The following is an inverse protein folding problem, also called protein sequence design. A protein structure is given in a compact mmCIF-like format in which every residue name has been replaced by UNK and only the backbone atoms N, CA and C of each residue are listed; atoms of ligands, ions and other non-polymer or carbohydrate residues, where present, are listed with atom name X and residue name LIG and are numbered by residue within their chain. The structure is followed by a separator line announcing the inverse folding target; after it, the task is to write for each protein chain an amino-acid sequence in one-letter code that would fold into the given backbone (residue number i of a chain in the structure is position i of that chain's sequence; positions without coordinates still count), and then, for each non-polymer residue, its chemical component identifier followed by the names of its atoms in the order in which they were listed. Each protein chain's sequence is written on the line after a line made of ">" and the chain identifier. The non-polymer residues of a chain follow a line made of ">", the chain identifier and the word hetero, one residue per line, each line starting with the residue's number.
data_IF_276925509968
#
_entry.id   IF_276925509968
#
_cell.length_a   1.000
_cell.length_b   1.000
_cell.length_c   1.000
_cell.angle_alpha   90.00
_cell.angle_beta   90.00
_cell.angle_gamma   90.00
#
_symmetry.space_group_name_H-M   'P 1'
#
loop_
_entity.id
_entity.type
_entity.pdbx_description
1 polymer ?
#
# COMPACT_ATOMS: atom_id res chain seq x y z
N UNK A 1 -2.63 -4.26 -3.99
CA UNK A 1 -1.17 -4.38 -2.71
C UNK A 1 -0.30 -3.97 -3.88
N UNK A 2 0.11 -5.03 -4.67
CA UNK A 2 1.50 -5.40 -5.23
C UNK A 2 1.29 -3.69 -6.32
N UNK A 3 -0.07 -3.98 -6.89
CA UNK A 3 -0.35 -2.82 -8.03
C UNK A 3 -0.88 -1.28 -7.45
N UNK A 4 -1.36 -1.52 -6.31
CA UNK A 4 -1.22 -0.01 -5.48
C UNK A 4 0.67 0.10 -5.20
N UNK A 5 1.34 -0.55 -5.06
CA UNK A 5 3.11 0.17 -5.08
C UNK A 5 3.05 0.29 -6.26
N UNK A 6 3.15 -0.59 -7.16
CA UNK A 6 3.66 -0.25 -8.48
C UNK A 6 2.95 1.13 -9.03
N UNK A 7 1.64 1.59 -8.98
CA UNK A 7 0.88 2.61 -9.31
C UNK A 7 2.13 4.01 -8.94
N UNK A 8 2.41 3.93 -7.27
CA UNK A 8 3.06 5.30 -6.79
C UNK A 8 4.70 5.15 -7.22
N UNK A 9 5.02 4.67 -8.07
CA UNK A 9 6.45 4.49 -8.63
C UNK A 9 6.09 4.51 -10.12
N UNK A 10 5.18 4.68 -10.70
CA UNK A 10 5.34 4.57 -12.09
C UNK A 10 5.82 5.73 -12.54
N UNK A 11 6.01 7.17 -12.28
CA UNK A 11 6.26 8.38 -12.39
C UNK A 11 7.21 8.21 -11.90
N UNK A 12 8.30 7.70 -11.06
CA UNK A 12 9.44 8.35 -10.11
C UNK A 12 8.96 8.14 -8.87
N UNK A 13 9.57 9.01 -8.05
CA UNK A 13 9.52 9.58 -6.76
C UNK A 13 7.67 9.93 -6.74
N UNK A 14 6.83 9.37 -6.15
CA UNK A 14 5.93 10.07 -5.50
C UNK A 14 5.44 11.16 -4.99
N UNK A 15 4.33 12.33 -5.39
CA UNK A 15 4.48 13.30 -4.25
C UNK A 15 3.33 12.55 -2.68
N UNK A 16 3.43 13.50 -1.86
CA UNK A 16 2.54 12.88 -0.23
C UNK A 16 1.56 12.38 -0.57
N UNK A 17 0.47 13.14 -1.44
CA UNK A 17 -0.68 13.51 -2.02
C UNK A 17 -0.76 11.71 -3.00
N UNK A 18 -0.45 11.66 -3.90
CA UNK A 18 -0.26 10.25 -4.58
C UNK A 18 0.23 9.52 -3.33
N UNK A 19 0.68 9.15 -2.64
CA UNK A 19 0.97 8.16 -1.05
C UNK A 19 -0.22 8.44 -0.74
N UNK A 20 -0.91 9.28 0.04
CA UNK A 20 -2.07 9.83 1.09
C UNK A 20 -3.25 9.07 0.17
N UNK A 21 -3.49 9.56 -0.99
CA UNK A 21 -4.76 8.78 -2.00
C UNK A 21 -4.67 7.30 -2.19
N UNK A 22 -3.28 6.46 -2.29
CA UNK A 22 -3.72 5.15 -2.46
C UNK A 22 -3.39 5.01 -1.10
N UNK A 23 -3.32 5.20 0.43
CA UNK A 23 -3.25 4.99 1.38
C UNK A 23 -4.87 4.65 2.26
N UNK A 24 -5.62 5.89 1.43
CA UNK A 24 -7.23 5.68 1.93
C UNK A 24 -7.60 4.59 1.30
N UNK A 25 -7.83 4.35 -0.25
CA UNK A 25 -7.77 3.36 -1.08
C UNK A 25 -7.24 2.32 -0.05
N UNK A 26 -6.04 1.74 -0.15
CA UNK A 26 -6.25 0.79 0.77
C UNK A 26 -6.53 0.36 1.96
N UNK A 27 -7.26 1.36 2.90
CA UNK A 27 -7.90 1.34 4.31
C UNK A 27 -8.88 1.32 3.88
N UNK A 28 -9.69 1.99 2.64
CA UNK A 28 -11.42 1.39 2.68
C UNK A 28 -11.35 -0.06 1.92
N UNK A 29 -10.20 -0.17 0.56
CA UNK A 29 -10.43 -1.85 -0.12
C UNK A 29 -9.96 -2.77 1.33
N UNK A 30 -9.06 -2.84 1.99
CA UNK A 30 -8.78 -3.75 2.90
C UNK A 30 -9.86 -3.71 4.23
N UNK A 31 -10.70 -2.63 4.88
CA UNK A 31 -11.64 -2.60 5.57
C UNK A 31 -12.79 -3.31 5.16
N UNK A 32 -13.55 -2.92 4.28
CA UNK A 32 -14.62 -3.89 2.89
C UNK A 32 -14.27 -5.65 2.93
N UNK A 33 -12.95 -5.71 2.52
CA UNK A 33 -12.51 -7.42 2.37
C UNK A 33 -12.62 -7.82 3.73
N UNK A 34 -12.06 -7.18 4.91
CA UNK A 34 -12.04 -7.85 6.01
C UNK A 34 -13.38 -8.21 6.70
N UNK A 35 -14.40 -7.19 6.49
CA UNK A 35 -15.87 -6.71 6.78
C UNK A 35 -16.75 -7.84 6.12
N UNK A 36 -16.13 -8.14 4.67
CA UNK A 36 -16.84 -9.61 3.92
C UNK A 36 -16.37 -10.53 4.25
N UNK A 37 -15.67 -10.43 5.14
CA UNK A 37 -14.84 -11.99 5.28
C UNK A 37 -14.01 -12.51 3.97
N UNK A 38 -13.47 -11.66 3.15
CA UNK A 38 -12.64 -12.08 1.99
C UNK A 38 -11.27 -12.25 2.45
N UNK A 39 -10.93 -11.49 3.33
CA UNK A 39 -9.62 -11.74 3.85
C UNK A 39 -9.34 -12.26 4.99
N UNK A 40 -8.76 -13.17 5.55
CA UNK A 40 -8.04 -13.28 6.69
C UNK A 40 -8.02 -12.50 7.80
N UNK A 41 -7.83 -12.32 9.22
CA UNK A 41 -7.63 -11.25 9.75
C UNK A 41 -6.13 -11.38 9.64
N UNK A 42 -5.54 -12.26 9.84
CA UNK A 42 -3.90 -12.13 9.69
C UNK A 42 -3.64 -11.66 8.38
N UNK A 43 -3.84 -12.06 7.02
CA UNK A 43 -3.59 -11.01 6.24
C UNK A 43 -3.84 -9.37 5.94
N UNK A 44 -5.23 -9.47 6.72
CA UNK A 44 -5.80 -8.39 6.94
C UNK A 44 -4.47 -7.02 7.79
N UNK A 45 -3.95 -7.88 8.91
CA UNK A 45 -2.35 -6.99 9.67
C UNK A 45 -1.54 -7.29 8.77
N UNK A 46 -1.11 -8.21 7.91
CA UNK A 46 0.00 -8.26 7.22
C UNK A 46 -0.09 -6.75 6.29
N UNK A 47 -1.31 -6.87 5.02
CA UNK A 47 -1.45 -5.93 4.25
C UNK A 47 -1.81 -4.25 5.18
N UNK A 48 -2.40 -4.24 6.38
CA UNK A 48 -2.37 -3.23 7.05
C UNK A 48 -0.73 -2.39 7.65
N UNK A 49 0.51 -3.01 7.53
CA UNK A 49 1.46 -2.93 8.01
C UNK A 49 2.17 -2.15 6.89
N UNK A 50 1.55 -2.36 5.43
CA UNK A 50 1.70 -1.85 4.26
C UNK A 50 1.36 -0.29 4.37
N UNK A 51 -0.04 -0.44 4.67
CA UNK A 51 -0.49 0.66 4.73
C UNK A 51 -0.62 1.84 5.44
N UNK A 52 0.19 1.37 6.85
CA UNK A 52 1.02 2.73 7.64
C UNK A 52 2.15 2.97 7.37
N UNK A 53 3.25 1.64 6.65
CA UNK A 53 4.03 2.29 6.27
C UNK A 53 4.09 3.50 4.94
N UNK A 54 3.47 3.17 3.98
CA UNK A 54 2.85 4.67 3.04
C UNK A 54 2.38 5.20 4.12
N UNK A 55 1.37 5.53 4.93
CA UNK A 55 1.11 6.70 5.37
C UNK A 55 2.09 7.41 6.01
N UNK A 56 3.59 6.94 6.94
CA UNK A 56 4.44 7.23 7.09
C UNK A 56 5.04 8.05 5.58
N UNK A 57 5.51 7.40 4.96
CA UNK A 57 6.34 7.92 3.70
C UNK A 57 5.20 9.17 2.93
N UNK A 58 4.37 9.12 2.87
CA UNK A 58 3.33 10.20 2.81
C UNK A 58 3.92 11.37 3.93
N UNK A 59 3.19 10.63 5.36
CA UNK A 59 3.79 12.26 6.05
C UNK A 59 5.29 12.80 6.17
N UNK A 60 6.49 12.15 5.50
CA UNK A 60 7.89 12.34 5.62
C UNK A 60 8.04 12.94 4.18
N UNK A 61 7.27 13.21 2.74
CA UNK A 61 7.04 13.81 1.55
C UNK A 61 6.65 15.01 2.12
N UNK A 62 5.56 15.06 2.82
CA UNK A 62 4.70 16.52 3.39
C UNK A 62 5.81 17.40 4.55
N UNK A 63 6.66 16.56 5.23
CA UNK A 63 7.95 17.69 5.75
C UNK A 63 9.03 17.72 5.21
N UNK A 64 9.27 17.43 3.27
CA UNK A 64 10.34 17.59 3.04
C UNK A 64 11.20 16.94 3.23
N UNK A 65 11.12 15.48 3.31
CA UNK A 65 12.03 14.93 3.72
C UNK A 65 12.78 14.50 2.11
N UNK A 66 14.10 13.86 1.82
CA UNK A 66 14.94 14.05 0.76
C UNK A 66 14.22 12.77 -0.73
N UNK A 67 13.74 12.82 -1.40
CA UNK A 67 13.22 12.05 -2.26
C UNK A 67 13.38 10.70 -2.29
N UNK A 68 15.37 10.21 -2.40
CA UNK A 68 15.97 9.36 -2.37
C UNK A 68 15.92 8.17 -0.66
N UNK A 69 15.15 9.24 0.02
CA UNK A 69 14.78 8.38 1.69
C UNK A 69 13.37 7.74 1.10
N UNK A 70 12.69 8.55 0.91
CA UNK A 70 11.40 8.50 0.19
C UNK A 70 11.33 6.96 -0.29
N UNK A 71 12.10 6.80 -1.50
CA UNK A 71 12.24 5.87 -2.96
C UNK A 71 13.05 4.63 -1.53
N UNK A 72 13.82 4.85 -1.18
CA UNK A 72 14.45 3.52 0.01
C UNK A 72 12.98 2.86 0.55
N UNK A 73 12.34 3.87 1.11
CA UNK A 73 11.43 3.16 1.95
C UNK A 73 10.37 2.65 1.43
N UNK A 74 9.83 3.08 -0.01
CA UNK A 74 8.87 3.13 -0.89
C UNK A 74 8.96 1.78 -1.58
N UNK A 75 10.46 1.28 -1.82
CA UNK A 75 11.48 -0.02 -2.16
C UNK A 75 10.99 -1.09 -1.32
N UNK A 76 11.27 -0.84 0.07
CA UNK A 76 11.18 -1.69 1.35
C UNK A 76 9.82 -2.26 1.34
N UNK A 77 9.02 -1.18 1.04
CA UNK A 77 7.23 -1.38 1.30
C UNK A 77 6.99 -2.62 0.02
N UNK A 78 7.57 -2.10 -0.99
CA UNK A 78 7.00 -2.80 -2.33
C UNK A 78 7.48 -4.19 -1.90
N UNK A 79 8.91 -4.88 -1.52
CA UNK A 79 9.31 -5.95 -1.19
C UNK A 79 8.79 -6.79 -0.47
N UNK A 80 8.00 -5.84 0.65
CA UNK A 80 7.08 -6.62 1.80
C UNK A 80 5.56 -7.02 1.48
N UNK A 81 5.02 -6.07 0.32
CA UNK A 81 4.13 -6.32 -0.61
C UNK A 81 4.10 -7.63 -1.40
N UNK A 82 4.96 -8.17 -1.92
CA UNK A 82 5.36 -8.62 -2.83
C UNK A 82 5.38 -9.80 -1.91
N UNK A 83 5.76 -10.34 -0.74
CA UNK A 83 5.95 -11.13 0.09
C UNK A 83 4.32 -11.46 0.49
N UNK A 84 3.63 -10.58 1.56
CA UNK A 84 1.91 -10.65 0.87
C UNK A 84 1.54 -10.90 0.24
N UNK A 85 1.33 -10.60 -0.63
CA UNK A 85 0.99 -10.99 -1.98
C UNK A 85 1.47 -12.83 -2.76
N UNK A 86 2.65 -12.94 -1.99
CA UNK A 86 3.06 -14.31 -2.26
C UNK A 86 2.42 -15.30 -1.05
N UNK A 87 2.29 -14.72 -0.22
CA UNK A 87 1.32 -15.41 0.93
C UNK A 87 0.07 -15.67 0.73
N UNK A 88 -0.67 -14.34 0.19
CA UNK A 88 -1.93 -14.48 0.05
C UNK A 88 -2.30 -14.10 -2.03
N UNK A 89 -2.00 -14.96 -2.76
CA UNK A 89 -2.17 -14.68 -4.13
C UNK A 89 -3.48 -13.52 -4.12
N UNK A 90 -4.64 -14.06 -3.87
CA UNK A 90 -5.95 -13.26 -4.31
C UNK A 90 -6.39 -11.73 -3.36
N UNK A 91 -5.22 -11.45 -3.17
CA UNK A 91 -5.21 -10.28 -2.06
C UNK A 91 -5.18 -8.84 -2.74
N UNK A 92 -4.35 -8.91 -4.09
CA UNK A 92 -3.53 -8.21 -5.00
C UNK A 92 -5.13 -7.63 -5.63
N UNK A 93 -5.66 -8.89 -6.07
CA UNK A 93 -6.99 -8.66 -7.32
C UNK A 93 -7.97 -8.42 -6.47
N UNK A 94 -8.50 -8.86 -5.19
CA UNK A 94 -9.40 -8.36 -4.15
C UNK A 94 -9.28 -7.07 -4.09
N UNK A 95 -8.38 -6.25 -3.71
CA UNK A 95 -8.38 -5.10 -3.54
C UNK A 95 -8.23 -4.25 -4.86
N UNK A 96 -8.16 -4.58 -6.11
CA UNK A 96 -8.35 -3.75 -7.05
C UNK A 96 -9.98 -4.06 -7.79
N UNK A 97 -10.73 -5.17 -7.15
CA UNK A 97 -11.90 -5.28 -7.30
C UNK A 97 -12.21 -3.73 -6.71
N UNK A 98 -12.09 -3.47 -6.15
CA UNK A 98 -12.40 -1.82 -5.24
C UNK A 98 -11.65 -0.52 -5.83
N UNK A 99 -11.26 -0.58 -7.03
CA UNK A 99 -10.91 0.67 -7.87
C UNK A 99 -11.52 0.58 -9.20
N UNK A 100 -12.52 1.51 -9.23
CA UNK A 100 -13.67 1.91 -10.34
C UNK A 100 -12.75 2.80 -11.26
#
# INVERSE_FOLDING_TARGET
>A
MQTSMARITINGTPTSIEVSDEVEFLSEALGNLRDSGQITNDAYLDAGAIQGGLSLVASLLEQGVSNEEADVQISQLSQRAETICAAHPDIDSQIESFRK
#
